data_IF_613145559612
#
_entry.id   IF_613145559612
#
_cell.length_a   1.000
_cell.length_b   1.000
_cell.length_c   1.000
_cell.angle_alpha   90.00
_cell.angle_beta   90.00
_cell.angle_gamma   90.00
#
_symmetry.space_group_name_H-M   'P 1'
#
loop_
_entity.id
_entity.type
_entity.pdbx_description
1 polymer ?
#
# COMPACT_ATOMS: atom_id res chain seq x y z
N UNK A 1 6.19 18.18 -8.51
CA UNK A 1 7.43 17.15 -7.35
C UNK A 1 8.39 17.40 -6.45
N UNK A 2 8.98 18.54 -6.48
CA UNK A 2 9.95 18.79 -5.34
C UNK A 2 9.43 18.96 -3.56
N UNK A 3 7.96 19.80 -3.95
CA UNK A 3 7.73 20.00 -2.51
C UNK A 3 7.48 18.50 -2.17
N UNK A 4 6.69 17.59 -3.09
CA UNK A 4 6.22 16.02 -2.86
C UNK A 4 7.85 15.46 -1.84
N UNK A 5 8.66 15.49 -2.16
CA UNK A 5 10.21 14.72 -1.41
C UNK A 5 10.81 16.07 -0.43
N UNK A 6 10.50 17.28 -0.01
CA UNK A 6 11.33 18.31 0.78
C UNK A 6 10.57 18.33 1.66
N UNK A 7 8.89 18.61 1.94
CA UNK A 7 8.41 19.10 2.74
C UNK A 7 8.61 18.68 4.04
N UNK A 8 8.73 19.16 5.26
CA UNK A 8 9.09 18.11 6.25
C UNK A 8 7.64 18.05 6.53
N UNK A 9 7.79 16.23 6.97
CA UNK A 9 6.89 16.04 8.01
C UNK A 9 6.94 15.80 9.36
N UNK A 10 5.74 16.03 10.16
CA UNK A 10 5.96 15.79 11.63
C UNK A 10 5.86 14.86 12.31
N UNK A 11 5.19 13.70 11.94
CA UNK A 11 4.97 12.27 12.04
C UNK A 11 6.73 11.88 11.48
N UNK A 12 7.11 11.00 12.59
CA UNK A 12 8.71 10.60 12.36
C UNK A 12 7.81 8.81 12.36
N UNK A 13 8.61 7.95 11.76
CA UNK A 13 8.63 6.39 11.63
C UNK A 13 9.69 6.17 11.99
N UNK A 14 10.53 5.29 13.16
CA UNK A 14 11.51 4.55 12.88
C UNK A 14 11.38 3.33 12.91
N UNK A 15 9.78 2.48 12.64
CA UNK A 15 10.20 1.21 12.24
C UNK A 15 8.96 1.00 11.35
N UNK A 16 8.99 0.23 10.49
CA UNK A 16 7.73 -0.26 9.81
C UNK A 16 6.53 -0.73 10.54
N UNK A 17 6.67 -1.17 11.81
CA UNK A 17 5.27 -1.01 13.01
C UNK A 17 4.80 0.52 13.23
N UNK A 18 5.54 1.50 13.61
CA UNK A 18 5.40 2.70 13.86
C UNK A 18 4.05 3.23 12.23
N UNK A 19 4.77 3.04 11.32
CA UNK A 19 4.44 3.31 10.16
C UNK A 19 2.45 2.60 9.81
N UNK A 20 2.90 0.89 9.65
CA UNK A 20 1.50 0.81 9.90
C UNK A 20 0.17 1.41 10.83
N UNK A 21 1.22 1.52 12.23
CA UNK A 21 0.01 2.13 13.10
C UNK A 21 -0.59 3.09 13.06
N UNK A 22 0.32 4.74 12.30
CA UNK A 22 -0.14 5.63 11.99
C UNK A 22 -1.27 5.35 9.96
N UNK A 23 -0.75 4.13 9.48
CA UNK A 23 -1.55 4.22 8.05
C UNK A 23 -3.12 3.02 8.85
N UNK A 24 -2.85 2.88 9.61
CA UNK A 24 -4.23 2.24 10.72
C UNK A 24 -5.93 3.12 11.21
N UNK A 25 -4.82 4.78 11.32
CA UNK A 25 -5.82 5.55 11.54
C UNK A 25 -5.84 6.56 10.47
N UNK A 26 -5.59 6.16 9.48
CA UNK A 26 -6.01 7.04 8.09
C UNK A 26 -7.45 5.96 7.28
N UNK A 27 -7.71 6.83 6.35
CA UNK A 27 -9.26 6.45 5.60
C UNK A 27 -8.60 6.58 4.33
N UNK A 28 -9.35 5.58 3.23
CA UNK A 28 -9.32 5.66 2.26
C UNK A 28 -10.56 6.48 1.61
N UNK A 29 -10.34 7.86 0.84
CA UNK A 29 -11.47 8.43 0.46
C UNK A 29 -11.13 9.11 -1.11
N UNK A 30 -11.56 8.64 -2.41
CA UNK A 30 -11.37 8.76 -3.79
C UNK A 30 -11.27 10.74 -3.52
N UNK A 31 -10.53 10.49 -4.33
CA UNK A 31 -10.37 12.56 -5.20
C UNK A 31 -11.79 12.80 -5.58
N UNK A 32 -12.73 12.19 -6.52
CA UNK A 32 -14.14 12.41 -6.24
C UNK A 32 -14.80 13.32 -5.03
N UNK A 33 -14.54 12.56 -4.29
CA UNK A 33 -15.44 12.58 -2.96
C UNK A 33 -14.87 13.56 -2.07
N UNK A 34 -12.84 13.53 -2.44
CA UNK A 34 -12.26 14.73 -1.17
C UNK A 34 -12.57 16.34 -1.73
N UNK A 35 -12.14 16.29 -3.12
CA UNK A 35 -12.03 17.49 -3.97
C UNK A 35 -12.51 17.96 -5.18
N UNK A 36 -13.30 17.09 -5.36
CA UNK A 36 -14.45 17.50 -6.38
C UNK A 36 -13.62 16.74 -7.88
N UNK A 37 -12.67 16.75 -7.77
CA UNK A 37 -11.66 16.12 -9.35
C UNK A 37 -11.57 14.66 -9.58
N UNK A 38 -11.51 13.54 -10.23
CA UNK A 38 -10.92 13.00 -11.02
C UNK A 38 -9.59 12.57 -10.28
N UNK A 39 -8.63 13.70 -10.44
CA UNK A 39 -7.05 13.83 -9.98
C UNK A 39 -6.71 14.33 -9.12
N UNK A 40 -6.11 14.20 -7.86
CA UNK A 40 -5.79 14.98 -7.04
C UNK A 40 -4.48 14.34 -6.55
N UNK A 41 -3.11 14.51 -6.64
CA UNK A 41 -2.09 14.22 -5.87
C UNK A 41 -2.44 14.55 -4.31
N UNK A 42 -2.28 14.55 -3.20
CA UNK A 42 -2.31 15.41 -2.22
C UNK A 42 -0.86 15.07 -1.63
N UNK A 43 -0.21 16.35 -1.07
CA UNK A 43 0.96 16.29 -0.76
C UNK A 43 1.14 16.05 0.61
N UNK A 44 2.43 15.05 0.94
CA UNK A 44 2.37 14.19 1.89
C UNK A 44 2.21 14.98 3.66
N UNK A 45 2.62 16.07 3.43
CA UNK A 45 2.47 16.79 5.17
C UNK A 45 0.99 17.51 5.21
N UNK A 46 0.11 17.13 4.01
CA UNK A 46 -1.30 17.45 3.90
C UNK A 46 -1.76 16.23 4.45
N UNK A 47 -1.52 15.17 3.67
CA UNK A 47 -2.19 13.49 3.65
C UNK A 47 -2.18 13.30 5.60
N UNK A 48 -0.48 13.55 5.91
CA UNK A 48 -0.81 13.12 7.51
C UNK A 48 -1.41 13.94 8.09
N UNK A 49 -1.83 15.09 7.82
CA UNK A 49 -2.73 16.24 8.46
C UNK A 49 -4.16 15.71 8.49
N UNK A 50 -4.97 15.09 7.46
CA UNK A 50 -5.92 15.02 6.77
C UNK A 50 -6.51 13.69 7.30
N UNK A 51 -5.44 12.71 7.06
CA UNK A 51 -5.60 11.15 7.43
C UNK A 51 -6.62 10.75 6.45
N UNK A 52 -6.62 11.22 5.34
CA UNK A 52 -7.23 10.51 4.27
C UNK A 52 -7.06 11.09 3.14
N UNK A 53 -6.98 10.09 2.29
CA UNK A 53 -6.41 10.18 0.69
C UNK A 53 -6.55 8.81 0.27
N UNK A 54 -6.44 8.13 -1.16
CA UNK A 54 -6.63 6.99 -2.15
C UNK A 54 -5.20 6.76 -2.17
N UNK A 55 -4.92 5.69 -3.38
CA UNK A 55 -3.88 4.94 -3.01
C UNK A 55 -2.40 5.82 -3.42
N UNK A 56 -2.27 6.78 -4.11
CA UNK A 56 -1.35 7.45 -4.54
C UNK A 56 -0.74 8.35 -3.03
N UNK A 57 -1.80 8.66 -2.65
CA UNK A 57 -1.56 9.64 -1.23
C UNK A 57 -0.79 8.95 0.00
N UNK A 58 -1.19 7.47 -0.12
CA UNK A 58 -1.29 6.26 1.18
C UNK A 58 0.84 6.02 0.44
N UNK A 59 0.51 6.08 -0.36
CA UNK A 59 2.32 5.84 -1.22
C UNK A 59 2.88 6.73 -1.36
N UNK A 60 2.95 7.92 -1.56
CA UNK A 60 3.55 9.38 -1.48
C UNK A 60 4.32 9.19 0.31
N UNK A 61 2.98 9.19 0.46
CA UNK A 61 3.64 9.32 2.40
C UNK A 61 4.30 8.58 2.95
N UNK A 62 4.16 7.15 2.76
CA UNK A 62 4.42 5.99 3.09
C UNK A 62 6.39 6.21 2.62
N UNK A 63 5.94 6.04 1.17
CA UNK A 63 7.60 6.43 0.41
C UNK A 63 8.52 7.14 1.12
N UNK A 64 7.72 8.28 1.77
CA UNK A 64 8.64 9.63 2.54
C UNK A 64 9.20 8.87 4.03
N UNK A 65 8.35 8.16 4.52
CA UNK A 65 8.51 7.23 5.57
C UNK A 65 9.83 6.56 5.69
N UNK A 66 9.82 5.48 4.66
CA UNK A 66 10.71 4.62 4.20
C UNK A 66 12.06 5.35 3.99
N UNK A 67 12.33 5.98 2.98
CA UNK A 67 13.69 7.08 3.21
C UNK A 67 13.98 7.39 4.22
N UNK A 68 13.16 7.97 5.21
CA UNK A 68 13.56 8.52 6.50
C UNK A 68 14.19 7.40 7.26
N UNK A 69 13.88 6.30 7.34
CA UNK A 69 14.35 5.02 8.15
C UNK A 69 15.85 4.35 6.86
N UNK A 70 15.93 5.19 6.21
CA UNK A 70 17.35 4.90 4.96
C UNK A 70 17.34 3.75 4.63
N UNK A 71 15.86 3.37 3.95
CA UNK A 71 15.63 2.50 3.13
C UNK A 71 16.18 2.93 1.05
N UNK A 72 16.52 2.36 0.55
CA UNK A 72 16.46 2.63 -0.78
C UNK A 72 15.07 2.46 -0.85
N UNK A 73 13.89 2.94 -1.62
CA UNK A 73 12.70 3.06 -1.60
C UNK A 73 12.33 3.42 -2.65
N UNK A 74 10.94 2.60 -3.62
CA UNK A 74 10.56 3.75 -4.85
C UNK A 74 8.83 3.97 -4.66
N UNK A 75 8.67 5.28 -5.01
CA UNK A 75 7.39 5.33 -5.18
C UNK A 75 6.87 4.27 -6.79
N UNK A 76 5.98 3.61 -7.02
CA UNK A 76 5.33 2.75 -7.87
C UNK A 76 4.36 2.61 -8.46
N UNK A 77 3.86 3.47 -9.37
CA UNK A 77 2.53 3.25 -10.14
C UNK A 77 2.51 2.39 -11.28
N UNK A 78 1.06 1.80 -11.22
CA UNK A 78 0.90 0.60 -11.84
C UNK A 78 -0.62 0.24 -11.91
N UNK A 79 -0.44 -1.00 -12.08
CA UNK A 79 -1.83 -1.45 -12.21
C UNK A 79 -1.66 -2.72 -11.27
N UNK A 80 -2.71 -3.02 -10.58
CA UNK A 80 -3.01 -4.14 -9.48
C UNK A 80 -4.12 -5.10 -9.33
N UNK A 81 -4.15 -5.88 -8.68
CA UNK A 81 -5.92 -6.58 -8.76
C UNK A 81 -6.22 -7.55 -9.98
N UNK A 82 -7.00 -8.12 -9.59
CA UNK A 82 -7.43 -9.05 -10.94
C UNK A 82 -7.83 -8.49 -12.08
N UNK A 83 -8.02 -7.21 -12.34
CA UNK A 83 -8.31 -6.58 -13.65
C UNK A 83 -7.85 -5.53 -13.60
N UNK A 84 -6.84 -5.23 -12.87
CA UNK A 84 -5.58 -4.00 -13.34
C UNK A 84 -6.15 -2.89 -12.90
N UNK A 85 -6.42 -2.48 -11.81
CA UNK A 85 -6.76 -0.83 -11.58
C UNK A 85 -5.75 -0.21 -11.63
N UNK A 86 -5.82 0.86 -11.80
CA UNK A 86 -4.80 1.91 -11.21
C UNK A 86 -4.65 1.52 -10.09
N UNK A 87 -2.97 1.97 -9.68
CA UNK A 87 -2.94 1.79 -8.09
C UNK A 87 -1.42 2.40 -7.50
N UNK A 88 -1.37 2.68 -6.59
CA UNK A 88 0.13 3.12 -6.35
C UNK A 88 0.53 2.18 -4.76
N UNK A 89 1.89 2.27 -4.92
CA UNK A 89 2.90 1.41 -3.87
C UNK A 89 3.85 1.94 -3.75
N UNK A 90 4.77 1.24 -2.83
CA UNK A 90 5.97 1.18 -2.46
C UNK A 90 6.66 0.17 -2.81
N UNK A 91 8.04 0.33 -3.35
CA UNK A 91 8.89 -0.95 -3.17
C UNK A 91 10.24 -0.45 -2.56
N UNK A 92 10.57 -1.34 -1.76
CA UNK A 92 11.92 -0.80 -0.83
C UNK A 92 13.23 -1.92 -0.69
N UNK A 93 14.51 -1.81 -0.65
CA UNK A 93 15.73 -2.76 -0.36
C UNK A 93 15.84 -3.05 1.01
N UNK A 94 16.17 -3.92 1.31
CA UNK A 94 16.61 -4.80 2.49
C UNK A 94 17.45 -6.00 2.26
N UNK A 95 18.84 -6.17 2.98
CA UNK A 95 19.38 -7.18 2.68
C UNK A 95 19.74 -7.91 1.52
N UNK A 96 19.51 -6.82 0.23
CA UNK A 96 19.78 -7.45 -1.07
C UNK A 96 18.51 -7.62 -1.64
N UNK A 97 17.23 -7.46 -1.08
CA UNK A 97 16.00 -8.30 -1.23
C UNK A 97 15.42 -7.33 -1.81
N UNK A 98 14.01 -7.28 -2.50
CA UNK A 98 13.34 -6.24 -3.20
C UNK A 98 11.94 -6.59 -2.48
N UNK A 99 11.12 -5.65 -1.35
CA UNK A 99 10.50 -5.71 -0.80
C UNK A 99 9.04 -4.85 -2.01
N UNK A 100 8.05 -5.33 -1.96
CA UNK A 100 6.67 -4.59 -1.98
C UNK A 100 6.12 -4.10 -0.62
N UNK A 101 5.66 -2.87 -0.37
CA UNK A 101 4.75 -2.63 0.54
C UNK A 101 3.57 -1.92 0.13
N UNK A 102 2.70 -2.24 0.55
CA UNK A 102 1.19 -1.91 0.18
C UNK A 102 0.63 -1.12 1.25
N UNK A 103 0.53 0.01 1.17
CA UNK A 103 0.34 1.16 1.94
C UNK A 103 -1.38 0.41 2.47
N UNK A 104 -1.99 -0.09 1.61
CA UNK A 104 -3.63 0.41 2.13
C UNK A 104 -3.74 -1.20 3.22
N UNK A 105 -3.30 -1.82 2.84
CA UNK A 105 -2.74 -3.55 3.43
C UNK A 105 -2.80 -3.15 5.25
N UNK A 106 -2.31 -1.78 5.63
CA UNK A 106 -2.10 -1.75 6.72
C UNK A 106 -2.38 -2.44 8.00
N UNK A 107 -3.78 -2.47 7.64
CA UNK A 107 -4.70 -3.65 8.83
C UNK A 107 -4.84 -4.79 8.90
N UNK A 108 -4.52 -5.36 7.81
CA UNK A 108 -4.11 -6.75 7.10
C UNK A 108 -3.42 -7.24 7.77
N UNK A 109 -2.43 -7.32 8.27
CA UNK A 109 -1.37 -7.80 9.06
C UNK A 109 0.27 -6.88 8.41
N UNK A 110 1.35 -8.06 8.70
CA UNK A 110 2.60 -7.34 8.46
C UNK A 110 3.05 -7.63 7.53
N UNK A 111 2.62 -8.98 6.73
CA UNK A 111 3.10 -9.19 5.89
C UNK A 111 1.69 -9.47 4.80
N UNK A 112 1.96 -10.04 3.26
CA UNK A 112 1.45 -10.02 2.34
C UNK A 112 1.71 -11.22 1.91
N UNK A 113 0.76 -11.95 1.30
CA UNK A 113 1.29 -13.51 0.76
C UNK A 113 1.95 -12.96 -0.01
N UNK A 114 3.17 -13.35 -0.63
CA UNK A 114 3.96 -13.53 -1.70
C UNK A 114 3.22 -13.76 -4.04
N UNK A 115 2.48 -14.32 -3.19
CA UNK A 115 1.41 -14.89 -4.14
C UNK A 115 0.47 -13.54 -4.77
N UNK A 116 0.09 -12.82 -3.93
CA UNK A 116 -0.56 -11.46 -3.91
C UNK A 116 0.44 -10.75 -4.88
N UNK A 117 1.83 -10.91 -4.83
CA UNK A 117 2.68 -9.55 -5.58
C UNK A 117 2.95 -9.87 -7.03
N UNK A 118 2.69 -10.98 -7.65
CA UNK A 118 2.56 -11.64 -8.62
C UNK A 118 1.19 -10.57 -9.52
N UNK A 119 0.19 -10.12 -9.04
CA UNK A 119 -0.68 -9.13 -9.50
C UNK A 119 -0.24 -7.50 -9.10
N UNK A 120 0.72 -7.61 -8.86
CA UNK A 120 0.95 -6.30 -9.47
C UNK A 120 2.08 -5.97 -10.67
N UNK A 121 1.33 -5.12 -11.30
CA UNK A 121 2.61 -4.82 -12.75
C UNK A 121 2.89 -3.23 -12.08
N UNK A 122 4.01 -2.94 -12.36
CA UNK A 122 4.53 -1.86 -12.37
C UNK A 122 4.52 -1.19 -13.60
N UNK A 123 4.03 0.12 -13.95
CA UNK A 123 4.27 0.66 -15.57
C UNK A 123 5.70 1.92 -14.84
N UNK A 124 5.54 2.75 -13.65
CA UNK A 124 6.52 3.70 -13.22
C UNK A 124 6.76 3.41 -12.04
N UNK A 125 7.76 3.85 -12.13
CA UNK A 125 8.73 4.06 -10.83
C UNK A 125 9.50 5.54 -10.58
N UNK A 126 9.69 6.02 -9.13
CA UNK A 126 9.98 7.47 -8.46
C UNK A 126 11.08 7.21 -7.73
N UNK A 127 12.43 7.29 -7.88
CA UNK A 127 13.01 6.96 -6.73
C UNK A 127 13.60 8.82 -6.47
N UNK A 128 14.20 8.43 -5.04
CA UNK A 128 14.83 10.12 -4.83
C UNK A 128 16.07 9.73 -4.01
N UNK A 129 17.29 10.48 -4.12
CA UNK A 129 18.34 10.32 -3.35
C UNK A 129 18.82 11.36 -2.22
N UNK A 130 17.75 12.36 -2.45
CA UNK A 130 18.30 12.94 -1.14
C UNK A 130 18.79 15.28 -1.99
N UNK A 131 18.45 14.39 -3.55
CA UNK A 131 19.22 15.55 -4.47
C UNK A 131 18.31 15.73 -5.82
N UNK A 132 18.48 14.40 -6.46
CA UNK A 132 17.41 14.38 -7.44
C UNK A 132 16.53 13.14 -7.85
N UNK A 133 15.57 13.20 -8.42
CA UNK A 133 14.36 12.52 -8.73
C UNK A 133 15.03 11.72 -9.89
N UNK A 134 14.71 10.50 -10.19
CA UNK A 134 14.97 9.46 -11.25
C UNK A 134 14.04 8.78 -11.37
N UNK A 135 13.06 8.91 -12.65
CA UNK A 135 11.98 7.93 -12.91
C UNK A 135 12.40 7.02 -13.70
N UNK A 136 11.87 5.89 -13.47
CA UNK A 136 11.72 4.85 -14.43
C UNK A 136 10.81 4.13 -14.55
N UNK A 137 10.95 3.95 -16.65
CA UNK A 137 9.44 3.00 -17.47
C UNK A 137 9.54 1.22 -17.05
N UNK A 138 9.21 0.70 -16.50
CA UNK A 138 8.68 -0.66 -16.61
C UNK A 138 8.07 -1.01 -17.72
N UNK A 139 8.76 -2.28 -18.48
CA UNK A 139 8.46 -2.70 -19.51
C UNK A 139 7.11 -3.89 -18.71
N UNK A 140 6.17 -4.09 -19.35
CA UNK A 140 4.82 -4.62 -19.21
C UNK A 140 5.40 -6.45 -19.57
N UNK A 141 6.29 -7.31 -18.50
CA UNK A 141 6.61 -8.30 -18.45
C UNK A 141 5.52 -8.98 -17.68
N UNK A 142 5.01 -10.05 -18.31
CA UNK A 142 4.20 -11.44 -17.71
C UNK A 142 5.25 -11.77 -17.27
N UNK A 143 5.28 -12.07 -15.81
CA UNK A 143 5.52 -13.05 -14.70
C UNK A 143 4.87 -13.99 -14.84
N UNK A 144 5.14 -15.36 -15.45
CA UNK A 144 4.76 -16.48 -15.29
C UNK A 144 5.32 -17.55 -14.46
N UNK A 145 4.94 -17.43 -13.28
CA UNK A 145 6.14 -18.58 -12.52
C UNK A 145 5.88 -20.06 -12.73
N UNK A 146 6.77 -20.66 -12.61
CA UNK A 146 6.54 -22.07 -12.64
C UNK A 146 5.37 -22.63 -11.45
N UNK A 147 4.72 -23.73 -11.87
CA UNK A 147 3.68 -23.98 -11.14
C UNK A 147 3.93 -24.79 -9.58
N UNK A 148 5.03 -25.48 -9.78
CA UNK A 148 5.53 -25.97 -8.67
C UNK A 148 5.85 -24.25 -7.55
N UNK A 149 6.26 -23.40 -8.24
CA UNK A 149 6.04 -21.98 -7.10
C UNK A 149 5.48 -21.54 -6.96
N UNK A 150 4.38 -21.55 -7.59
CA UNK A 150 2.71 -21.37 -7.26
C UNK A 150 2.16 -22.11 -5.96
N UNK A 151 2.44 -23.42 -6.23
CA UNK A 151 1.94 -24.70 -5.50
C UNK A 151 2.63 -24.08 -3.95
N UNK A 152 4.13 -24.05 -4.30
CA UNK A 152 4.59 -24.01 -3.26
C UNK A 152 4.62 -22.57 -2.11
N UNK A 153 3.84 -21.76 -2.95
CA UNK A 153 2.95 -20.48 -2.00
C UNK A 153 1.64 -20.45 -1.63
N UNK A 154 1.27 -21.84 -2.14
CA UNK A 154 -0.57 -21.67 -1.47
C UNK A 154 -0.61 -21.98 -0.30
N UNK A 155 0.40 -22.35 1.13
CA UNK A 155 -0.10 -22.89 2.19
C UNK A 155 0.24 -21.08 2.89
N UNK A 156 1.21 -20.03 2.81
CA UNK A 156 1.21 -18.97 2.79
C UNK A 156 -0.39 -18.20 2.61
N UNK A 157 -0.79 -18.31 1.01
CA UNK A 157 -1.45 -17.49 1.16
C UNK A 157 -3.06 -17.82 1.46
N UNK A 158 -3.25 -19.77 1.81
CA UNK A 158 -4.56 -19.82 2.78
C UNK A 158 -4.10 -19.52 3.90
N UNK A 159 -2.93 -19.52 4.65
CA UNK A 159 -2.70 -19.21 5.75
C UNK A 159 -3.52 -17.56 6.13
N UNK A 160 -2.89 -16.57 5.21
CA UNK A 160 -2.92 -15.60 5.69
C UNK A 160 -4.48 -14.76 5.25
N UNK A 161 -5.40 -15.66 4.84
CA UNK A 161 -6.78 -15.68 4.07
C UNK A 161 -7.99 -16.73 5.39
N UNK A 162 -7.27 -17.39 5.83
CA UNK A 162 -7.82 -18.08 7.02
C UNK A 162 -7.68 -16.95 8.71
N UNK A 163 -6.02 -16.26 8.85
CA UNK A 163 -6.32 -14.97 9.49
C UNK A 163 -7.29 -13.74 9.53
N UNK A 164 -7.00 -13.30 8.25
CA UNK A 164 -7.84 -11.94 7.68
C UNK A 164 -9.29 -12.01 7.53
N UNK A 165 -10.08 -13.62 7.30
CA UNK A 165 -11.36 -13.58 7.16
C UNK A 165 -11.99 -13.41 8.60
N UNK A 166 -11.99 -13.96 9.75
CA UNK A 166 -12.56 -13.77 11.05
C UNK A 166 -13.27 -12.36 11.23
N UNK A 167 -12.64 -11.35 10.58
CA UNK A 167 -13.00 -9.84 10.63
C UNK A 167 -14.31 -9.95 10.23
N UNK A 168 -14.78 -10.44 9.13
CA UNK A 168 -15.80 -10.47 8.15
C UNK A 168 -16.89 -11.50 8.64
N UNK A 169 -16.46 -12.10 9.21
CA UNK A 169 -17.59 -13.09 9.66
C UNK A 169 -17.85 -12.08 10.97
N UNK A 170 -17.26 -11.57 12.11
CA UNK A 170 -17.88 -10.85 13.25
C UNK A 170 -18.87 -9.67 12.85
N UNK A 171 -18.52 -8.97 11.39
CA UNK A 171 -19.74 -7.74 11.37
C UNK A 171 -20.83 -8.60 10.74
N UNK A 172 -21.01 -9.49 10.53
CA UNK A 172 -22.18 -10.04 10.01
C UNK A 172 -22.55 -10.96 11.06
N UNK A 173 -22.42 -11.33 11.97
CA UNK A 173 -22.79 -11.84 13.32
C UNK A 173 -23.39 -10.87 14.51
N UNK A 174 -22.70 -9.40 14.47
CA UNK A 174 -23.04 -8.10 14.72
C UNK A 174 -24.30 -7.91 14.12
N UNK A 175 -24.52 -7.91 12.80
CA UNK A 175 -25.93 -7.14 12.15
C UNK A 175 -26.88 -8.78 12.60
N UNK A 176 -26.76 -9.53 12.18
CA UNK A 176 -27.62 -10.46 12.84
C UNK A 176 -28.33 -10.62 14.21
N UNK A 177 -27.63 -10.22 14.99
CA UNK A 177 -27.80 -10.19 16.73
C UNK A 177 -28.87 -8.76 16.99
N UNK A 178 -28.95 -7.58 15.98
CA UNK A 178 -29.21 -6.25 15.95
C UNK A 178 -30.34 -6.55 15.18
N UNK A 179 -30.45 -7.60 14.21
CA UNK A 179 -31.92 -7.75 13.24
C UNK A 179 -33.36 -8.70 14.13
N UNK A 180 -32.75 -9.30 15.26
CA UNK A 180 -33.40 -10.28 15.74
C UNK A 180 -34.00 -9.84 17.35
N UNK A 181 -34.33 -8.28 17.23
CA UNK A 181 -34.70 -7.57 18.66
C UNK A 181 -35.89 -6.79 18.65
N UNK A 182 -36.52 -7.29 17.60
CA UNK A 182 -37.78 -6.20 17.32
C UNK A 182 -38.79 -7.41 16.85
N UNK A 183 -39.65 -7.62 18.27
CA UNK A 183 -41.35 -8.56 17.98
C UNK A 183 -41.60 -8.24 19.51
#
# INVERSE_FOLDING_TARGET
MRRYVTQPLTVRCHTFTDLREFLRTCRYVPDVEQFGTTDYWLPPEEFERRKQGDCEDFALWTWRQVLTMRHEARFVGGSAGRHGAGHAWVTFRDGGRTFLLEPLLAAAGETMPRLKTLRYQPAVSVEWDGQKLRYFEHEGRAYDPPLLTVLALLPEWVAFWCYTRPLCLRGYLRWVKRGLGCS
#
